data_IF_449486209014
#
_entry.id   IF_449486209014
#
_cell.length_a   1.000
_cell.length_b   1.000
_cell.length_c   1.000
_cell.angle_alpha   90.00
_cell.angle_beta   90.00
_cell.angle_gamma   90.00
#
_symmetry.space_group_name_H-M   'P 1'
#
loop_
_entity.id
_entity.type
_entity.pdbx_description
1 polymer ?
#
# COMPACT_ATOMS: atom_id res chain seq x y z
N UNK A 1 -37.90 6.19 28.01
CA UNK A 1 -37.35 5.25 27.89
C UNK A 1 -36.76 5.24 26.25
N UNK A 2 -38.02 5.25 25.58
CA UNK A 2 -38.16 4.70 24.06
C UNK A 2 -37.37 6.06 23.19
N UNK A 3 -37.57 7.07 23.63
CA UNK A 3 -36.92 8.51 23.43
C UNK A 3 -35.62 8.23 23.26
N UNK A 4 -35.05 7.83 24.02
CA UNK A 4 -33.36 7.55 23.87
C UNK A 4 -33.07 6.47 23.49
N UNK A 5 -33.34 5.48 23.25
CA UNK A 5 -33.56 4.44 22.53
C UNK A 5 -33.24 5.32 21.33
N UNK A 6 -34.45 5.44 20.69
CA UNK A 6 -34.29 6.08 19.49
C UNK A 6 -33.17 6.56 19.22
N UNK A 7 -33.23 7.59 19.85
CA UNK A 7 -32.12 8.83 19.14
C UNK A 7 -30.81 8.48 19.45
N UNK A 8 -30.39 7.16 20.29
CA UNK A 8 -28.99 6.68 20.03
C UNK A 8 -28.90 5.72 18.83
N UNK A 9 -30.11 5.29 18.50
CA UNK A 9 -30.51 4.17 17.19
C UNK A 9 -30.18 5.14 16.44
N UNK A 10 -30.53 6.15 16.18
CA UNK A 10 -30.80 7.64 14.99
C UNK A 10 -28.95 7.84 14.59
N UNK A 11 -28.22 8.25 16.12
CA UNK A 11 -26.70 8.51 16.02
C UNK A 11 -25.82 7.47 15.47
N UNK A 12 -26.21 6.15 15.80
CA UNK A 12 -25.36 4.88 15.10
C UNK A 12 -25.48 5.38 13.92
N UNK A 13 -26.80 4.99 13.35
CA UNK A 13 -27.04 4.79 11.59
C UNK A 13 -26.59 5.68 11.27
N UNK A 14 -26.31 7.14 11.99
CA UNK A 14 -26.12 8.15 10.81
C UNK A 14 -24.25 8.02 10.77
N UNK A 15 -23.48 8.02 11.83
CA UNK A 15 -22.00 7.71 12.28
C UNK A 15 -22.42 6.07 11.62
N UNK A 16 -22.75 4.98 10.99
CA UNK A 16 -22.79 4.16 9.87
C UNK A 16 -23.07 4.24 8.69
N UNK A 17 -24.25 5.16 8.28
CA UNK A 17 -24.32 5.97 6.88
C UNK A 17 -22.99 6.44 6.36
N UNK A 18 -22.41 7.46 7.07
CA UNK A 18 -21.40 8.54 6.97
C UNK A 18 -20.06 7.66 6.69
N UNK A 19 -19.95 6.82 7.70
CA UNK A 19 -18.65 5.68 7.39
C UNK A 19 -18.72 5.13 6.10
N UNK A 20 -20.58 4.38 5.83
CA UNK A 20 -19.90 3.68 4.52
C UNK A 20 -20.52 4.45 3.32
N UNK A 21 -20.35 5.67 3.14
CA UNK A 21 -20.66 6.52 2.11
C UNK A 21 -19.07 7.46 1.93
N UNK A 22 -18.00 7.20 3.17
CA UNK A 22 -16.96 7.73 3.24
C UNK A 22 -16.01 6.81 2.08
N UNK A 23 -16.29 5.46 2.51
CA UNK A 23 -15.65 4.32 2.02
C UNK A 23 -15.66 4.18 1.05
N UNK A 24 -17.18 4.39 0.08
CA UNK A 24 -17.37 4.29 -1.09
C UNK A 24 -16.59 4.95 -1.92
N UNK A 25 -16.78 6.58 -1.78
CA UNK A 25 -16.04 7.88 -2.12
C UNK A 25 -14.72 7.73 -2.01
N UNK A 26 -13.92 7.31 -0.91
CA UNK A 26 -12.46 6.80 -0.98
C UNK A 26 -12.16 5.32 -1.92
N UNK A 27 -12.60 4.27 -2.18
CA UNK A 27 -12.80 3.38 -3.69
C UNK A 27 -12.94 4.02 -4.46
N UNK A 28 -13.97 5.39 -4.60
CA UNK A 28 -13.80 5.46 -6.10
C UNK A 28 -12.86 6.68 -6.41
N UNK A 29 -12.32 7.30 -6.08
CA UNK A 29 -11.19 8.19 -5.51
C UNK A 29 -10.02 7.73 -6.20
N UNK A 30 -9.68 6.31 -6.52
CA UNK A 30 -8.44 5.25 -6.84
C UNK A 30 -8.56 5.50 -8.21
N UNK A 31 -9.36 5.58 -8.98
CA UNK A 31 -9.84 6.05 -10.58
C UNK A 31 -9.58 6.22 -11.22
N UNK A 32 -9.17 7.82 -10.62
CA UNK A 32 -10.02 9.14 -11.76
C UNK A 32 -8.62 10.12 -11.46
N UNK A 33 -7.09 9.83 -11.08
CA UNK A 33 -6.14 10.55 -11.45
C UNK A 33 -5.12 9.56 -12.07
N UNK A 34 -5.09 9.06 -13.26
CA UNK A 34 -3.70 8.03 -13.83
C UNK A 34 -2.70 8.86 -14.13
N UNK A 35 -2.27 9.48 -13.18
CA UNK A 35 -0.71 9.95 -12.95
C UNK A 35 0.46 9.16 -13.07
N UNK A 36 0.23 7.59 -12.95
CA UNK A 36 0.82 6.70 -13.30
C UNK A 36 2.16 6.60 -11.60
N UNK A 37 2.10 7.46 -10.55
CA UNK A 37 2.82 7.45 -9.15
C UNK A 37 3.16 5.88 -8.70
N UNK A 38 4.42 5.42 -9.26
CA UNK A 38 4.31 3.85 -8.35
C UNK A 38 5.58 4.21 -7.30
N UNK A 39 5.51 3.53 -6.23
CA UNK A 39 6.54 3.56 -5.04
C UNK A 39 7.04 2.03 -5.32
N UNK A 40 8.56 2.10 -5.51
CA UNK A 40 9.59 0.86 -5.58
C UNK A 40 10.57 1.36 -4.20
N UNK A 41 10.35 -0.28 -3.41
CA UNK A 41 11.42 0.25 -2.61
C UNK A 41 12.41 -0.86 -3.17
N UNK A 42 13.76 -0.16 -3.01
CA UNK A 42 14.93 -1.04 -2.98
C UNK A 42 15.14 -1.41 -1.73
N UNK A 43 15.59 -2.92 -1.60
CA UNK A 43 16.27 -3.43 -0.67
C UNK A 43 17.44 -3.56 -0.35
N UNK A 44 18.21 -2.72 0.16
CA UNK A 44 19.68 -2.75 0.57
C UNK A 44 20.12 -3.85 0.88
N UNK A 45 21.35 -4.58 0.85
CA UNK A 45 22.44 -5.65 0.98
C UNK A 45 21.91 -5.60 2.72
N UNK A 46 21.54 -6.91 3.29
CA UNK A 46 22.02 -7.36 5.07
C UNK A 46 20.33 -6.71 5.66
N UNK A 47 19.38 -5.87 5.07
CA UNK A 47 18.35 -5.30 5.52
C UNK A 47 17.35 -6.28 5.24
N UNK A 48 17.29 -7.42 5.34
CA UNK A 48 16.01 -8.51 5.14
C UNK A 48 15.27 -9.06 6.62
N UNK A 49 15.99 -8.60 7.22
CA UNK A 49 15.22 -8.44 8.77
C UNK A 49 14.36 -7.30 9.29
N UNK A 50 14.49 -6.67 8.32
CA UNK A 50 13.76 -5.04 8.82
C UNK A 50 12.29 -5.20 7.91
N UNK A 51 12.35 -5.78 6.10
CA UNK A 51 11.97 -5.43 5.02
C UNK A 51 10.26 -5.42 5.79
N UNK A 52 10.14 -6.64 6.59
CA UNK A 52 8.40 -7.00 7.27
C UNK A 52 8.09 -5.90 7.88
N UNK A 53 9.07 -5.43 8.63
CA UNK A 53 8.41 -4.33 9.29
C UNK A 53 7.88 -2.92 8.44
N UNK A 54 9.26 -2.52 7.30
CA UNK A 54 8.98 -1.64 7.10
C UNK A 54 7.37 -1.66 5.69
N UNK A 55 7.50 -2.83 5.68
CA UNK A 55 5.96 -3.34 4.62
C UNK A 55 4.63 -3.41 5.11
N UNK A 56 5.02 -3.59 6.53
CA UNK A 56 3.63 -3.90 7.48
C UNK A 56 3.67 -2.16 7.87
N UNK A 57 4.18 -1.40 8.50
CA UNK A 57 4.16 0.11 8.55
C UNK A 57 3.54 0.58 7.11
N UNK A 58 4.10 0.27 5.87
CA UNK A 58 3.50 1.15 4.99
C UNK A 58 1.65 1.15 4.55
N UNK A 59 1.63 -0.53 4.36
CA UNK A 59 0.37 -0.49 4.43
C UNK A 59 -0.64 -0.23 5.67
N UNK A 60 -0.21 -0.47 7.49
CA UNK A 60 -0.59 0.44 7.97
C UNK A 60 -0.82 1.68 8.06
N UNK A 61 0.17 2.84 7.73
CA UNK A 61 0.07 3.93 7.24
C UNK A 61 -0.74 4.56 6.00
N UNK A 62 -1.53 3.20 5.48
CA UNK A 62 -1.75 3.74 4.09
C UNK A 62 -1.32 4.67 3.04
N UNK A 63 0.35 4.47 3.13
CA UNK A 63 1.12 5.16 1.99
C UNK A 63 0.13 4.42 0.63
N UNK A 64 0.02 3.52 0.20
CA UNK A 64 -0.54 3.18 -1.00
C UNK A 64 -1.37 3.62 -1.78
N UNK A 65 -2.69 3.97 -0.79
CA UNK A 65 -3.65 4.57 -1.08
C UNK A 65 -3.58 6.43 -1.12
N UNK A 66 -2.39 6.86 -0.38
CA UNK A 66 -2.66 8.12 -0.35
C UNK A 66 -1.24 8.70 -1.20
N UNK A 67 -0.13 7.83 -2.43
CA UNK A 67 0.63 8.32 -2.86
C UNK A 67 0.47 7.57 -3.98
N UNK A 68 -0.06 6.25 -4.22
CA UNK A 68 0.27 5.93 -5.21
C UNK A 68 -1.19 5.44 -6.10
N UNK A 69 -1.16 5.72 -7.34
CA UNK A 69 -2.15 5.17 -8.02
C UNK A 69 -2.64 3.88 -8.43
N UNK A 70 -1.91 2.86 -7.85
CA UNK A 70 -2.43 1.83 -8.39
C UNK A 70 -2.39 0.76 -6.62
N UNK A 71 -2.17 1.16 -5.60
CA UNK A 71 -2.53 0.84 -4.49
C UNK A 71 -1.00 -0.19 -4.29
N UNK A 72 -0.26 -1.04 -5.40
CA UNK A 72 0.69 -1.56 -5.64
C UNK A 72 2.23 -1.63 -5.25
N UNK A 73 3.04 -2.08 -4.05
CA UNK A 73 4.05 -1.71 -3.60
C UNK A 73 5.13 -2.65 -4.46
N UNK A 74 6.27 -1.61 -5.19
CA UNK A 74 6.89 -2.67 -5.97
C UNK A 74 8.30 -2.87 -4.81
N UNK A 75 8.72 -4.31 -4.99
CA UNK A 75 10.15 -4.46 -4.11
C UNK A 75 10.93 -4.38 -5.22
N UNK A 76 12.52 -4.00 -5.07
CA UNK A 76 13.73 -4.56 -6.36
C UNK A 76 14.17 -5.24 -4.61
N UNK A 77 14.40 -6.46 -4.94
CA UNK A 77 15.25 -6.97 -4.18
C UNK A 77 16.92 -7.81 -5.10
N UNK A 78 17.89 -7.63 -4.37
CA UNK A 78 19.47 -8.35 -5.29
C UNK A 78 18.98 -9.71 -5.04
N UNK A 79 19.36 -10.21 -6.15
CA UNK A 79 18.95 -11.56 -6.37
C UNK A 79 19.83 -12.71 -5.58
N UNK A 80 20.96 -12.00 -4.91
CA UNK A 80 21.76 -12.72 -3.37
C UNK A 80 21.13 -12.89 -2.13
N UNK A 81 19.98 -11.82 -2.09
CA UNK A 81 19.18 -11.80 -1.10
C UNK A 81 18.29 -12.94 -0.78
N UNK A 82 18.15 -14.02 -0.97
CA UNK A 82 17.20 -15.08 -0.78
C UNK A 82 16.11 -15.24 0.43
N UNK A 83 16.69 -14.87 1.71
CA UNK A 83 15.92 -14.66 2.89
C UNK A 83 15.03 -13.63 2.51
N UNK A 84 15.31 -12.03 2.06
CA UNK A 84 14.76 -10.87 1.59
C UNK A 84 13.49 -11.45 0.59
N UNK A 85 13.80 -12.05 -0.36
CA UNK A 85 13.00 -12.93 -1.55
C UNK A 85 11.82 -13.64 -0.33
N UNK A 86 11.96 -14.73 0.38
CA UNK A 86 11.35 -15.71 0.81
C UNK A 86 10.21 -15.12 2.00
N UNK A 87 10.64 -13.58 2.37
CA UNK A 87 9.91 -12.32 3.05
C UNK A 87 9.07 -11.69 2.30
N UNK A 88 9.56 -11.54 1.36
CA UNK A 88 8.70 -10.83 0.04
C UNK A 88 7.65 -11.26 -0.09
N UNK A 89 7.99 -12.83 -0.93
CA UNK A 89 7.11 -14.11 -1.24
C UNK A 89 5.53 -14.32 -0.57
N UNK A 90 5.96 -14.24 1.16
CA UNK A 90 5.13 -14.23 2.43
C UNK A 90 4.22 -13.27 2.48
N UNK A 91 5.12 -12.35 2.23
CA UNK A 91 4.20 -10.47 2.30
C UNK A 91 3.09 -10.49 1.48
N UNK A 92 3.86 -11.17 0.08
CA UNK A 92 2.53 -10.94 -1.09
C UNK A 92 1.04 -11.82 -1.00
N UNK A 93 1.05 -12.49 -0.15
CA UNK A 93 -0.42 -13.37 -0.02
C UNK A 93 -1.01 -12.30 1.43
N UNK A 94 -0.47 -11.95 1.50
CA UNK A 94 -1.11 -10.41 2.85
C UNK A 94 -1.46 -9.14 2.11
N UNK A 95 -0.54 -8.44 1.32
CA UNK A 95 -0.56 -7.40 1.00
C UNK A 95 -0.13 -6.93 -0.31
N UNK A 96 -0.68 -6.04 -1.74
CA UNK A 96 -1.00 -5.88 -2.81
C UNK A 96 1.08 -5.46 -3.04
N UNK A 97 1.91 -6.61 -3.34
CA UNK A 97 3.00 -6.58 -3.17
C UNK A 97 3.58 -6.91 -4.89
N UNK A 98 4.61 -6.60 -5.88
CA UNK A 98 5.16 -7.14 -6.47
C UNK A 98 6.95 -6.50 -6.39
N UNK A 99 7.13 -8.08 -6.66
CA UNK A 99 8.72 -8.25 -6.80
C UNK A 99 9.05 -8.22 -8.25
N UNK A 100 10.07 -6.81 -8.33
CA UNK A 100 10.56 -6.36 -9.68
C UNK A 100 11.80 -7.52 -9.84
N UNK A 101 12.21 -7.94 -11.08
CA UNK A 101 13.20 -8.16 -11.63
C UNK A 101 14.24 -7.24 -10.67
N UNK A 102 15.51 -8.13 -10.93
CA UNK A 102 17.25 -7.14 -10.28
C UNK A 102 17.06 -6.15 -12.19
N UNK A 103 17.02 -4.93 -11.57
CA UNK A 103 17.25 -3.82 -12.69
C UNK A 103 17.91 -2.93 -12.52
N UNK A 104 19.63 -3.42 -12.01
CA UNK A 104 20.71 -3.27 -11.52
C UNK A 104 21.38 -2.60 -12.24
N UNK A 105 20.98 -2.61 -13.48
CA UNK A 105 21.53 -2.48 -14.82
C UNK A 105 20.60 -1.47 -16.02
N UNK A 106 19.36 -1.56 -15.32
CA UNK A 106 18.16 -0.65 -16.44
C UNK A 106 17.97 0.56 -15.50
N UNK A 107 18.02 1.17 -14.95
CA UNK A 107 18.30 2.95 -14.30
C UNK A 107 18.92 3.58 -15.47
N UNK A 108 17.15 4.10 -16.30
CA UNK A 108 17.80 5.42 -17.20
C UNK A 108 18.79 6.04 -17.58
N UNK A 109 19.76 5.83 -18.89
CA UNK A 109 20.43 6.56 -19.08
C UNK A 109 19.57 8.10 -18.92
N UNK A 110 19.96 8.98 -18.53
CA UNK A 110 20.12 10.49 -17.85
C UNK A 110 20.76 11.43 -19.22
N UNK A 111 19.83 11.00 -20.33
CA UNK A 111 20.90 12.12 -21.35
C UNK A 111 20.41 12.98 -20.98
N UNK A 112 21.02 14.51 -20.63
CA UNK A 112 20.86 15.34 -20.50
C UNK A 112 20.62 16.06 -21.86
N UNK A 113 19.84 16.67 -22.19
CA UNK A 113 19.92 17.80 -23.49
C UNK A 113 19.55 19.15 -22.48
#
# INVERSE_FOLDING_TARGET
METLILTILSVLAFIGLTYLVSSYLSSNKSRISDTGYKLILCVPEDSSNKLEGIIRRIFLERVPEKLMTDGVVYLMIPKDQKDALKIAETLQKMYPLIVLPDLSHVLYDYNER
#
